data_IF_051255233501
#
_entry.id   IF_051255233501
#
_cell.length_a   1.000
_cell.length_b   1.000
_cell.length_c   1.000
_cell.angle_alpha   90.00
_cell.angle_beta   90.00
_cell.angle_gamma   90.00
#
_symmetry.space_group_name_H-M   'P 1'
#
loop_
_entity.id
_entity.type
_entity.pdbx_description
1 polymer ?
#
# COMPACT_ATOMS: atom_id res chain seq x y z
N UNK A 1 -0.91 -12.52 -15.56
CA UNK A 1 -1.76 -11.76 -14.66
C UNK A 1 -1.51 -10.19 -14.58
N UNK A 2 -2.78 -9.16 -14.92
CA UNK A 2 -1.87 -7.98 -14.69
C UNK A 2 -2.13 -7.26 -13.42
N UNK A 3 -0.83 -6.87 -13.30
CA UNK A 3 -0.37 -5.76 -12.21
C UNK A 3 -1.35 -4.69 -11.17
N UNK A 4 -1.80 -5.13 -10.16
CA UNK A 4 -2.80 -4.34 -9.78
C UNK A 4 -2.22 -3.19 -9.38
N UNK A 5 -2.76 -1.74 -9.32
CA UNK A 5 -1.99 -0.49 -9.09
C UNK A 5 -2.89 0.68 -7.84
N UNK A 6 -1.94 0.62 -6.83
CA UNK A 6 -2.77 1.36 -5.53
C UNK A 6 -2.46 2.44 -5.19
N UNK A 7 -2.70 3.57 -5.34
CA UNK A 7 -2.00 4.94 -5.16
C UNK A 7 -2.33 5.33 -3.34
N UNK A 8 -1.29 5.19 -2.85
CA UNK A 8 -1.84 5.55 -0.84
C UNK A 8 -1.28 6.89 -0.35
N UNK A 9 -1.78 6.72 0.47
CA UNK A 9 -1.69 8.60 1.02
C UNK A 9 -2.87 9.69 0.72
N UNK A 10 -4.09 8.90 -0.14
CA UNK A 10 -5.22 10.06 -0.51
C UNK A 10 -5.35 10.75 0.62
N UNK A 11 -5.77 12.08 1.17
CA UNK A 11 -6.68 12.81 1.83
C UNK A 11 -7.38 13.67 1.71
N UNK A 12 -8.01 14.03 0.48
CA UNK A 12 -8.96 14.83 0.15
C UNK A 12 -9.88 14.39 -1.23
N UNK A 13 -11.22 14.90 -1.24
CA UNK A 13 -12.15 14.58 -2.07
C UNK A 13 -11.51 14.67 -3.72
N UNK A 14 -10.91 16.03 -3.79
CA UNK A 14 -10.32 15.97 -5.21
C UNK A 14 -9.91 14.83 -5.84
N UNK A 15 -8.52 14.35 -4.99
CA UNK A 15 -7.59 13.46 -5.16
C UNK A 15 -8.71 12.55 -5.53
N UNK A 16 -9.48 11.91 -4.57
CA UNK A 16 -10.49 10.59 -4.91
C UNK A 16 -11.03 10.94 -6.07
N UNK A 17 -11.72 11.65 -6.00
CA UNK A 17 -12.39 12.04 -7.68
C UNK A 17 -11.73 11.83 -8.92
N UNK A 18 -10.66 12.20 -9.09
CA UNK A 18 -9.47 12.32 -10.23
C UNK A 18 -8.72 10.82 -10.30
N UNK A 19 -8.07 10.24 -9.30
CA UNK A 19 -7.72 8.63 -9.04
C UNK A 19 -9.01 7.86 -9.47
N UNK A 20 -10.31 7.95 -8.89
CA UNK A 20 -11.20 7.04 -9.07
C UNK A 20 -11.72 6.89 -10.98
N UNK A 21 -11.46 8.42 -11.87
CA UNK A 21 -11.35 7.43 -13.05
C UNK A 21 -10.34 7.42 -13.93
N UNK A 22 -9.44 6.83 -13.18
CA UNK A 22 -8.18 6.19 -13.75
C UNK A 22 -8.25 4.67 -13.40
N UNK A 23 -7.49 3.98 -14.67
CA UNK A 23 -7.13 2.34 -14.23
C UNK A 23 -6.07 2.18 -12.32
N UNK A 24 -7.00 2.30 -11.65
CA UNK A 24 -6.38 2.43 -10.27
C UNK A 24 -7.35 1.07 -9.56
N UNK A 25 -6.55 -0.07 -8.78
CA UNK A 25 -7.30 -0.95 -8.04
C UNK A 25 -7.53 -0.51 -6.66
N UNK A 26 -6.68 -0.01 -6.23
CA UNK A 26 -7.03 0.14 -4.59
C UNK A 26 -6.15 1.97 -4.35
N UNK A 27 -7.06 2.31 -3.65
CA UNK A 27 -6.74 3.99 -2.61
C UNK A 27 -6.63 3.57 -1.35
N UNK A 28 -5.31 3.98 -0.91
CA UNK A 28 -4.72 3.96 0.26
C UNK A 28 -5.35 5.30 1.36
N UNK A 29 -5.65 5.42 2.34
CA UNK A 29 -5.77 5.94 3.59
C UNK A 29 -5.23 5.99 4.62
N UNK A 30 -3.81 7.33 4.90
CA UNK A 30 -3.19 6.61 6.09
C UNK A 30 -3.92 7.44 7.22
N UNK A 31 -4.16 6.72 8.56
CA UNK A 31 -4.71 6.76 9.64
C UNK A 31 -3.34 7.30 11.07
N UNK A 32 -1.90 7.12 10.53
CA UNK A 32 -1.37 6.81 11.52
C UNK A 32 -1.23 8.53 12.06
N UNK A 33 -0.97 8.74 13.12
CA UNK A 33 -0.43 9.72 13.91
C UNK A 33 0.76 10.23 13.44
N UNK A 34 1.21 11.67 13.25
CA UNK A 34 2.05 12.35 13.11
C UNK A 34 2.69 11.94 11.71
N UNK A 35 2.22 11.02 10.37
CA UNK A 35 2.40 11.16 9.17
C UNK A 35 1.79 12.54 8.63
N UNK A 36 2.63 12.99 7.71
CA UNK A 36 2.57 14.12 6.77
C UNK A 36 0.95 13.82 5.99
N UNK A 37 0.81 12.48 5.73
CA UNK A 37 -0.37 12.18 4.95
C UNK A 37 -1.66 11.67 5.85
N UNK A 38 -1.86 12.23 6.98
CA UNK A 38 -2.74 11.15 8.00
C UNK A 38 -4.19 12.17 7.65
N UNK A 39 -5.35 11.40 7.98
CA UNK A 39 -6.35 11.71 7.34
C UNK A 39 -7.45 11.00 8.48
N UNK A 40 -7.97 11.95 9.19
CA UNK A 40 -8.95 12.19 10.16
C UNK A 40 -10.38 10.48 9.77
N UNK A 41 -11.02 9.93 11.12
CA UNK A 41 -12.14 9.23 11.05
C UNK A 41 -13.39 10.13 10.40
N UNK A 42 -13.52 11.40 10.64
CA UNK A 42 -14.39 12.15 10.33
C UNK A 42 -14.14 12.83 8.58
N UNK A 43 -12.89 12.81 8.22
CA UNK A 43 -12.60 12.73 6.13
C UNK A 43 -12.50 11.47 6.05
N UNK A 44 -12.27 10.72 6.90
CA UNK A 44 -12.70 9.17 5.86
C UNK A 44 -14.21 8.54 5.84
N UNK A 45 -14.62 8.93 6.81
CA UNK A 45 -16.18 8.51 6.46
C UNK A 45 -16.88 9.67 5.39
N UNK A 46 -16.51 10.97 5.23
CA UNK A 46 -16.74 11.19 3.73
C UNK A 46 -16.21 10.97 2.08
N UNK A 47 -14.48 10.41 2.74
CA UNK A 47 -14.07 9.99 1.54
C UNK A 47 -14.50 8.81 0.93
N UNK A 48 -14.65 7.89 1.93
CA UNK A 48 -14.98 5.93 1.41
C UNK A 48 -16.02 6.04 -0.02
N UNK A 49 -17.50 7.26 1.02
CA UNK A 49 -18.87 6.62 0.10
C UNK A 49 -18.12 7.26 -1.32
N UNK A 50 -17.48 7.73 -1.73
CA UNK A 50 -17.28 8.58 -2.89
C UNK A 50 -16.40 7.67 -3.77
N UNK A 51 -16.07 6.88 -3.14
CA UNK A 51 -15.17 5.76 -4.37
C UNK A 51 -15.99 4.55 -4.86
N UNK A 52 -16.16 4.52 -6.38
CA UNK A 52 -16.74 3.48 -6.64
C UNK A 52 -16.37 1.84 -6.18
N UNK A 53 -17.70 1.54 -6.70
CA UNK A 53 -17.24 -0.10 -5.81
C UNK A 53 -16.46 -0.85 -6.68
N UNK A 54 -15.52 -0.82 -7.84
CA UNK A 54 -14.77 -1.52 -8.44
C UNK A 54 -13.46 -1.01 -8.17
N UNK A 55 -13.32 0.08 -6.89
CA UNK A 55 -11.78 0.06 -6.70
C UNK A 55 -12.11 0.16 -4.70
N UNK A 56 -10.96 -0.27 -3.96
CA UNK A 56 -10.62 -0.93 -3.08
C UNK A 56 -10.21 0.03 -2.47
N UNK A 57 -10.55 0.53 -0.72
CA UNK A 57 -10.31 1.91 -0.27
C UNK A 57 -9.53 0.54 1.00
N UNK A 58 -8.04 1.23 1.46
CA UNK A 58 -7.21 0.86 2.50
C UNK A 58 -7.12 1.06 3.32
N UNK A 59 -7.61 0.73 4.88
CA UNK A 59 -6.65 2.01 6.19
C UNK A 59 -5.60 1.36 6.10
N UNK A 60 -4.88 2.11 6.20
CA UNK A 60 -3.51 2.32 7.00
C UNK A 60 -3.18 2.50 8.43
N UNK A 61 -2.65 1.29 8.71
CA UNK A 61 -2.80 2.12 10.40
C UNK A 61 -1.66 1.18 10.80
N UNK A 62 -0.86 1.30 11.90
CA UNK A 62 0.24 1.21 12.74
C UNK A 62 0.21 1.37 13.89
N UNK A 63 0.38 -0.21 14.65
CA UNK A 63 0.08 -0.77 15.55
C UNK A 63 -1.23 -0.26 16.37
N UNK A 64 -2.63 -0.52 15.59
CA UNK A 64 -3.71 0.19 16.13
C UNK A 64 -4.17 -0.68 17.25
N UNK A 65 -5.07 -0.67 18.39
CA UNK A 65 -6.00 -1.47 19.17
C UNK A 65 -6.72 -2.21 18.23
N UNK A 66 -7.43 -3.04 18.85
CA UNK A 66 -8.16 -4.13 18.00
C UNK A 66 -9.79 -3.41 18.04
N UNK A 67 -9.98 -2.57 19.27
CA UNK A 67 -11.35 -1.22 19.26
C UNK A 67 -11.32 0.00 18.11
N UNK A 68 -9.76 -0.15 17.87
CA UNK A 68 -9.40 1.02 16.82
C UNK A 68 -9.77 0.25 15.24
N UNK A 69 -9.43 -0.84 15.12
CA UNK A 69 -9.96 -1.15 13.81
C UNK A 69 -11.31 -1.93 13.75
N UNK A 70 -12.05 -2.30 14.57
CA UNK A 70 -13.22 -2.35 14.53
C UNK A 70 -14.15 -1.53 14.81
N UNK A 71 -13.73 -0.28 15.15
CA UNK A 71 -14.06 1.22 15.03
C UNK A 71 -14.35 1.84 13.62
N UNK A 72 -13.30 1.84 13.14
CA UNK A 72 -13.00 1.82 11.85
C UNK A 72 -13.88 1.52 10.48
N UNK A 73 -14.28 -0.24 10.98
CA UNK A 73 -14.74 -1.06 9.79
C UNK A 73 -16.52 -0.63 10.26
N UNK A 74 -16.71 -0.35 11.28
CA UNK A 74 -18.63 0.37 11.79
C UNK A 74 -18.52 1.64 11.07
N UNK A 75 -17.53 2.14 11.10
CA UNK A 75 -17.80 3.82 10.57
C UNK A 75 -17.49 3.79 9.17
N UNK A 76 -16.55 3.07 8.01
CA UNK A 76 -16.59 3.44 7.15
C UNK A 76 -16.79 2.14 5.97
N UNK A 77 -17.09 1.06 6.63
CA UNK A 77 -17.35 -0.55 5.70
C UNK A 77 -15.64 -0.60 5.07
N UNK A 78 -15.00 -0.01 5.05
CA UNK A 78 -13.55 -0.30 4.67
C UNK A 78 -13.24 -1.86 5.19
N UNK A 79 -13.23 -2.44 3.40
CA UNK A 79 -12.95 -4.19 3.75
C UNK A 79 -11.40 -4.30 3.57
N UNK A 80 -10.45 -3.60 3.48
CA UNK A 80 -8.85 -3.76 3.31
C UNK A 80 -8.19 -3.22 4.46
N UNK A 81 -7.87 -3.52 5.42
CA UNK A 81 -6.68 -3.13 6.42
C UNK A 81 -5.18 -3.52 6.46
N UNK A 82 -4.30 -2.24 6.05
CA UNK A 82 -2.90 -2.33 5.70
C UNK A 82 -2.25 -2.26 7.12
N UNK A 83 -1.65 -3.31 7.57
CA UNK A 83 -1.31 -3.25 9.05
C UNK A 83 0.31 -2.97 9.12
N UNK A 84 0.86 -1.84 8.84
CA UNK A 84 2.19 -1.49 8.77
C UNK A 84 3.65 -0.99 9.82
N UNK A 85 3.02 -2.02 10.81
CA UNK A 85 3.37 -1.80 12.27
C UNK A 85 4.71 -3.08 12.84
N UNK A 86 4.51 -3.40 13.95
CA UNK A 86 5.22 -4.41 14.37
C UNK A 86 4.29 -5.22 15.11
N UNK A 87 2.52 -5.47 14.26
CA UNK A 87 1.57 -6.19 14.59
C UNK A 87 1.81 -7.40 14.99
N UNK A 88 1.73 -8.40 16.07
CA UNK A 88 1.88 -9.87 16.48
C UNK A 88 0.99 -10.65 15.30
N UNK A 89 1.60 -11.90 15.21
CA UNK A 89 0.85 -12.85 14.12
C UNK A 89 -0.93 -13.01 14.85
N UNK A 90 -0.80 -13.10 16.42
CA UNK A 90 -1.94 -13.21 16.75
C UNK A 90 -2.86 -11.71 16.31
N UNK A 91 -2.37 -10.60 16.61
CA UNK A 91 -3.14 -9.63 16.34
C UNK A 91 -3.93 -9.47 14.44
N UNK A 92 -2.82 -10.25 13.70
CA UNK A 92 -2.80 -10.20 12.44
C UNK A 92 -4.53 -11.34 12.19
N UNK A 93 -4.51 -12.40 12.53
CA UNK A 93 -5.60 -13.35 13.19
C UNK A 93 -6.65 -12.66 13.32
N UNK A 94 -6.95 -12.03 14.75
CA UNK A 94 -7.73 -10.90 15.13
C UNK A 94 -8.61 -9.79 14.21
N UNK A 95 -7.90 -9.07 13.35
CA UNK A 95 -8.08 -8.63 12.30
C UNK A 95 -9.13 -8.94 11.43
N UNK A 96 -8.08 -10.31 10.88
CA UNK A 96 -8.71 -11.17 10.13
C UNK A 96 -10.09 -11.74 10.46
N UNK A 97 -10.49 -12.08 11.04
CA UNK A 97 -11.75 -12.46 11.88
C UNK A 97 -12.86 -11.72 11.99
N UNK A 98 -12.35 -10.37 11.95
CA UNK A 98 -13.62 -9.16 11.88
C UNK A 98 -13.98 -9.25 10.16
N UNK A 99 -14.05 -10.03 9.27
CA UNK A 99 -14.10 -10.16 8.13
C UNK A 99 -13.65 -9.22 7.35
N UNK A 100 -12.43 -8.75 7.26
CA UNK A 100 -11.97 -7.85 6.89
C UNK A 100 -10.34 -8.42 5.39
N UNK A 101 -10.03 -7.94 4.62
CA UNK A 101 -9.12 -8.31 4.28
C UNK A 101 -7.31 -7.94 4.48
N UNK A 102 -6.64 -8.63 5.17
CA UNK A 102 -5.42 -7.65 5.97
C UNK A 102 -4.18 -7.51 4.90
N UNK A 103 -3.86 -6.86 5.00
CA UNK A 103 -1.83 -6.62 3.74
C UNK A 103 -1.07 -6.36 5.54
N UNK A 104 -0.28 -7.33 5.41
CA UNK A 104 0.64 -7.14 6.31
C UNK A 104 1.98 -6.21 5.87
N UNK A 105 2.50 -5.27 6.26
CA UNK A 105 3.40 -4.95 5.49
C UNK A 105 4.79 -5.23 6.21
N UNK A 106 6.24 -4.80 5.89
CA UNK A 106 7.56 -5.19 5.94
C UNK A 106 7.92 -4.10 5.63
N UNK A 107 9.20 -3.55 6.33
CA UNK A 107 9.95 -2.49 5.45
C UNK A 107 11.45 -3.49 6.18
N UNK A 108 11.83 -3.98 4.99
CA UNK A 108 12.94 -4.72 5.03
C UNK A 108 14.21 -3.68 4.78
N UNK A 109 15.46 -3.24 5.48
CA UNK A 109 16.63 -2.91 5.05
C UNK A 109 17.68 -4.14 4.96
N UNK A 110 19.03 -3.60 4.20
CA UNK A 110 20.02 -4.23 3.47
C UNK A 110 20.67 -5.37 5.04
N UNK A 111 20.12 -6.91 4.86
CA UNK A 111 20.72 -7.76 5.43
C UNK A 111 19.58 -8.01 6.34
N UNK A 112 18.62 -8.03 5.96
CA UNK A 112 17.05 -7.88 6.81
C UNK A 112 16.74 -9.59 6.67
N UNK A 113 16.54 -10.72 7.43
CA UNK A 113 16.23 -11.66 6.69
C UNK A 113 14.76 -11.54 6.55
N UNK A 114 14.04 -11.98 5.60
CA UNK A 114 13.04 -12.14 5.24
C UNK A 114 11.99 -13.51 5.77
N UNK A 115 12.92 -14.26 6.43
CA UNK A 115 12.23 -15.20 7.47
C UNK A 115 11.01 -14.40 8.52
N UNK A 116 11.09 -13.29 8.45
CA UNK A 116 10.38 -12.51 9.56
C UNK A 116 8.91 -12.40 9.15
N UNK A 117 8.53 -12.54 7.74
CA UNK A 117 7.34 -12.30 7.32
C UNK A 117 6.82 -14.21 7.17
N UNK A 118 7.20 -15.30 7.30
CA UNK A 118 7.03 -16.69 7.38
C UNK A 118 5.63 -16.64 8.17
N UNK A 119 6.14 -16.46 9.19
CA UNK A 119 4.52 -16.67 10.45
C UNK A 119 3.15 -16.31 10.12
N UNK A 120 3.29 -15.38 9.08
CA UNK A 120 2.09 -14.40 8.73
C UNK A 120 1.70 -14.65 7.29
N UNK A 121 2.36 -15.75 6.86
CA UNK A 121 2.00 -16.26 5.67
C UNK A 121 0.40 -16.87 5.74
N UNK A 122 0.30 -17.63 7.04
CA UNK A 122 -1.45 -18.24 6.93
C UNK A 122 -2.61 -17.49 7.31
N UNK A 123 -2.13 -16.01 7.69
CA UNK A 123 -3.04 -15.05 8.20
C UNK A 123 -3.23 -13.72 7.60
N UNK A 124 -1.72 -13.35 6.75
CA UNK A 124 -2.52 -12.53 6.37
C UNK A 124 -2.92 -12.73 4.45
N UNK A 125 -4.16 -11.90 4.11
CA UNK A 125 -4.22 -11.96 2.90
C UNK A 125 -3.15 -11.65 1.70
N UNK A 126 -2.42 -10.78 2.05
CA UNK A 126 -1.63 -10.29 1.58
C UNK A 126 -0.43 -9.86 1.95
N UNK A 127 1.11 -9.50 1.05
CA UNK A 127 1.89 -9.10 1.84
C UNK A 127 2.12 -7.62 1.31
N UNK A 128 2.23 -6.45 1.99
CA UNK A 128 3.17 -5.27 1.17
C UNK A 128 4.88 -5.38 1.94
N UNK A 129 5.98 -5.22 1.13
CA UNK A 129 7.40 -4.74 0.62
C UNK A 129 7.40 -3.55 0.59
N UNK A 130 7.74 -3.01 1.07
CA UNK A 130 8.30 -1.50 1.51
C UNK A 130 10.01 -1.49 1.82
N UNK A 131 10.72 -1.50 0.83
CA UNK A 131 12.45 -2.25 0.49
C UNK A 131 12.99 -0.44 0.13
N UNK A 132 12.53 0.62 0.77
CA UNK A 132 13.09 1.72 0.65
C UNK A 132 14.63 1.47 1.44
N UNK A 133 15.56 1.81 1.01
CA UNK A 133 17.24 1.91 1.46
C UNK A 133 17.21 3.30 1.22
N UNK A 134 17.59 3.50 2.46
CA UNK A 134 17.83 4.89 3.03
C UNK A 134 19.85 5.42 2.55
N UNK A 135 19.78 6.38 1.66
CA UNK A 135 21.36 6.40 1.12
C UNK A 135 21.58 6.22 -0.32
N UNK A 136 20.44 5.95 -1.14
CA UNK A 136 20.43 5.30 -2.62
C UNK A 136 19.68 6.91 -3.09
N UNK A 137 19.88 8.24 -2.45
CA UNK A 137 19.42 9.07 -2.49
C UNK A 137 20.68 9.71 -4.13
N UNK A 138 20.79 9.77 -5.30
CA UNK A 138 21.06 9.87 -6.23
C UNK A 138 21.83 9.01 -7.31
N UNK A 139 21.01 8.87 -8.32
CA UNK A 139 21.37 8.26 -9.74
C UNK A 139 21.55 6.96 -9.81
N UNK A 140 20.84 6.11 -8.98
CA UNK A 140 21.16 4.63 -9.40
C UNK A 140 19.40 3.82 -9.93
N UNK A 141 18.61 5.02 -9.64
CA UNK A 141 17.29 4.88 -9.89
C UNK A 141 16.12 4.04 -9.15
N UNK A 142 17.24 3.26 -8.54
CA UNK A 142 16.46 1.92 -7.70
C UNK A 142 16.34 2.20 -6.50
N UNK A 143 15.36 2.50 -6.16
CA UNK A 143 14.08 2.49 -4.79
C UNK A 143 14.00 1.81 -4.18
N UNK A 144 13.87 0.79 -4.50
CA UNK A 144 13.41 -1.02 -3.84
C UNK A 144 14.77 -1.88 -4.04
N UNK A 145 14.38 -3.21 -3.02
CA UNK A 145 15.65 -4.12 -3.49
C UNK A 145 14.62 -5.03 -4.22
N UNK A 146 14.73 -5.53 -5.32
CA UNK A 146 14.73 -6.77 -5.94
C UNK A 146 15.14 -7.77 -5.12
N UNK A 147 15.72 -8.19 -4.61
CA UNK A 147 16.31 -9.50 -4.07
C UNK A 147 15.84 -9.59 -2.95
N UNK A 148 15.12 -8.54 -2.11
CA UNK A 148 14.45 -9.12 -1.26
C UNK A 148 12.95 -9.08 -1.60
N UNK A 149 12.35 -8.58 -2.86
CA UNK A 149 10.88 -8.70 -3.08
C UNK A 149 11.24 -9.75 -3.64
N UNK A 150 11.63 -10.56 -4.42
CA UNK A 150 11.87 -12.09 -5.08
C UNK A 150 11.83 -13.07 -3.96
N UNK A 151 12.66 -12.89 -2.76
CA UNK A 151 12.94 -13.93 -1.74
C UNK A 151 11.06 -13.64 -0.79
N UNK A 152 10.49 -12.53 -0.40
CA UNK A 152 9.41 -12.84 -0.23
C UNK A 152 8.02 -13.17 -0.79
N UNK A 153 8.43 -13.01 -2.61
CA UNK A 153 7.37 -13.71 -3.22
C UNK A 153 7.38 -15.38 -3.10
N UNK A 154 8.67 -15.98 -2.83
CA UNK A 154 9.18 -17.20 -2.92
C UNK A 154 7.96 -17.58 -1.57
N UNK A 155 7.35 -16.98 -0.89
CA UNK A 155 7.00 -17.05 0.34
C UNK A 155 5.09 -17.91 -0.03
N UNK A 156 5.02 -17.41 -1.43
CA UNK A 156 3.19 -17.56 -2.09
C UNK A 156 2.35 -16.72 -1.58
N UNK A 157 2.71 -15.71 -0.84
CA UNK A 157 1.61 -14.52 -0.73
C UNK A 157 1.46 -13.78 -1.60
N UNK A 158 -0.31 -13.69 -2.08
CA UNK A 158 0.03 -12.58 -3.36
C UNK A 158 1.09 -11.06 -2.68
N UNK A 159 1.83 -10.62 -3.39
CA UNK A 159 2.69 -9.56 -2.83
C UNK A 159 2.61 -7.66 -3.58
N UNK A 160 1.88 -6.90 -2.57
CA UNK A 160 2.01 -5.23 -3.10
C UNK A 160 3.35 -5.16 -2.48
N UNK A 161 3.99 -4.48 -3.95
CA UNK A 161 5.80 -4.15 -4.23
C UNK A 161 5.38 -2.31 -3.59
N UNK A 162 6.25 -1.90 -2.80
CA UNK A 162 6.16 -0.35 -2.61
C UNK A 162 7.41 -0.24 -2.45
N UNK A 163 7.89 1.45 -1.84
CA UNK A 163 9.38 1.69 -1.63
C UNK A 163 9.76 2.47 -2.94
N UNK A 164 9.17 3.57 -3.05
CA UNK A 164 9.69 4.61 -3.73
C UNK A 164 9.86 4.72 -5.26
N UNK A 165 8.40 3.68 -5.56
CA UNK A 165 8.13 3.84 -6.81
C UNK A 165 7.61 4.71 -7.72
N UNK A 166 7.75 5.32 -8.72
CA UNK A 166 7.40 6.47 -9.88
C UNK A 166 7.10 5.68 -10.96
N UNK A 167 6.93 6.49 -11.63
CA UNK A 167 6.78 6.46 -13.42
C UNK A 167 7.96 5.70 -14.13
N UNK A 168 8.80 6.38 -13.36
CA UNK A 168 10.44 5.94 -14.09
C UNK A 168 11.09 4.71 -13.35
N UNK A 169 10.18 3.81 -12.46
CA UNK A 169 11.05 2.25 -12.20
C UNK A 169 9.65 1.88 -12.05
N UNK A 170 8.36 2.11 -11.80
CA UNK A 170 7.57 0.90 -12.01
C UNK A 170 7.31 -0.19 -13.09
N UNK A 171 7.78 0.15 -14.49
CA UNK A 171 7.75 -0.79 -15.58
C UNK A 171 8.80 -1.63 -15.21
N UNK A 172 9.93 -1.24 -14.72
CA UNK A 172 10.82 -2.32 -14.85
C UNK A 172 11.02 -3.03 -13.35
N UNK A 173 9.97 -2.65 -12.66
CA UNK A 173 9.52 -3.49 -11.09
C UNK A 173 8.86 -4.65 -11.25
N UNK A 174 7.73 -4.06 -12.14
CA UNK A 174 6.56 -5.33 -12.68
C UNK A 174 7.14 -6.18 -13.39
N UNK A 175 8.26 -5.85 -14.46
CA UNK A 175 8.98 -7.16 -15.66
C UNK A 175 9.99 -7.93 -14.51
N UNK A 176 10.04 -7.19 -13.40
CA UNK A 176 11.50 -8.11 -12.70
C UNK A 176 10.64 -8.90 -11.86
N UNK A 177 9.81 -8.42 -11.12
CA UNK A 177 9.01 -8.90 -9.50
C UNK A 177 7.73 -9.25 -10.30
N UNK A 178 7.41 -9.13 -10.92
CA UNK A 178 5.61 -9.45 -11.22
C UNK A 178 4.79 -9.49 -10.10
N UNK A 179 4.73 -8.74 -9.53
CA UNK A 179 3.90 -8.41 -8.06
C UNK A 179 2.10 -8.62 -8.41
N UNK A 180 1.62 -8.65 -7.38
CA UNK A 180 0.40 -8.88 -7.17
C UNK A 180 0.03 -7.37 -7.40
N UNK A 181 0.42 -6.69 -6.98
CA UNK A 181 0.36 -5.14 -7.25
C UNK A 181 1.25 -4.57 -6.34
N UNK A 182 1.43 -2.59 -7.41
CA UNK A 182 2.68 -2.09 -7.00
C UNK A 182 1.48 -1.25 -6.31
N UNK A 183 2.59 -0.19 -5.25
CA UNK A 183 1.99 1.04 -4.22
C UNK A 183 2.59 1.93 -4.04
N UNK A 184 2.26 3.21 -4.91
CA UNK A 184 3.06 5.06 -4.87
C UNK A 184 2.06 5.57 -3.83
N UNK A 185 2.89 5.98 -3.55
CA UNK A 185 2.55 7.48 -2.47
C UNK A 185 2.70 8.31 -2.22
N UNK A 186 4.28 8.77 -2.23
CA UNK A 186 5.35 10.14 -2.88
C UNK A 186 5.77 10.23 -4.10
N UNK A 187 5.48 9.04 -4.87
CA UNK A 187 5.91 8.58 -6.16
C UNK A 187 5.16 9.84 -7.81
N UNK A 188 3.67 9.84 -6.60
CA UNK A 188 2.55 10.50 -7.56
C UNK A 188 2.14 11.71 -6.73
N UNK A 189 2.89 12.12 -5.91
CA UNK A 189 2.51 13.14 -5.70
C UNK A 189 2.91 14.53 -6.40
N UNK A 190 2.23 16.50 -6.18
CA UNK A 190 3.10 17.69 -6.30
C UNK A 190 3.78 17.92 -4.67
N UNK A 191 3.12 17.50 -3.83
CA UNK A 191 3.20 17.87 -2.61
C UNK A 191 2.90 16.88 -1.73
N UNK A 192 3.41 16.52 -0.63
CA UNK A 192 2.78 15.67 0.92
C UNK A 192 1.52 16.12 0.87
N UNK A 193 -0.13 14.89 0.59
CA UNK A 193 -0.94 15.19 0.96
C UNK A 193 -1.88 16.09 -0.16
N UNK A 194 -0.97 16.22 -1.81
CA UNK A 194 -2.03 16.21 -3.17
C UNK A 194 -1.63 15.75 -4.17
N UNK A 195 -2.28 14.72 -4.42
CA UNK A 195 -1.68 13.78 -5.79
C UNK A 195 -1.36 14.70 -7.29
N UNK A 196 -0.16 14.45 -7.62
CA UNK A 196 -0.46 14.91 -9.40
C UNK A 196 -1.14 14.13 -10.12
N UNK A 197 -2.17 14.33 -11.01
CA UNK A 197 -3.01 13.90 -12.12
C UNK A 197 -1.82 13.13 -13.20
N UNK A 198 -1.18 14.06 -13.65
CA UNK A 198 -0.03 13.61 -14.89
C UNK A 198 0.94 12.50 -14.31
N UNK A 199 1.60 12.85 -12.85
CA UNK A 199 2.13 11.26 -12.30
C UNK A 199 1.71 10.14 -11.95
N UNK A 200 0.13 10.35 -11.44
CA UNK A 200 -0.46 9.35 -11.31
C UNK A 200 -0.65 8.56 -12.43
N UNK A 201 -1.16 9.07 -14.06
CA UNK A 201 -1.20 8.69 -15.10
C UNK A 201 -0.04 8.11 -15.89
N UNK A 202 1.33 8.84 -15.53
CA UNK A 202 2.18 8.35 -16.04
C UNK A 202 2.59 6.91 -15.28
N UNK A 203 2.39 6.91 -14.22
CA UNK A 203 2.83 6.08 -13.59
C UNK A 203 1.43 4.93 -13.80
N UNK A 204 0.65 5.09 -13.68
CA UNK A 204 0.13 3.76 -14.51
C UNK A 204 0.02 3.02 -15.85
N UNK A 205 0.37 4.66 -16.97
CA UNK A 205 0.98 3.84 -18.38
C UNK A 205 2.23 3.63 -18.13
N UNK A 206 3.24 3.28 -17.01
CA UNK A 206 4.60 2.58 -16.60
C UNK A 206 4.01 1.57 -16.73
N UNK A 207 3.53 0.67 -15.51
CA UNK A 207 2.83 -0.02 -14.99
C UNK A 207 2.18 -1.11 -16.36
N UNK A 208 1.28 -0.19 -16.93
CA UNK A 208 0.44 -1.52 -18.30
C UNK A 208 1.41 -1.45 -19.26
N UNK A 209 2.39 -0.82 -19.51
CA UNK A 209 3.54 -1.51 -19.83
C UNK A 209 4.36 -2.42 -20.12
N UNK A 210 4.54 -2.91 -18.51
CA UNK A 210 5.13 -3.58 -18.59
C UNK A 210 5.14 -5.00 -19.18
#
# INVERSE_FOLDING_TARGET
MKTMIKVCGVTNEKDVNFISMLDVDFIGFNLVSGSKRVVSENALKKLVPIIPSYINSVAVMVNPALNDVKRIIKKTGIGFYQLHGNESVEFVKEVKELGVKVIKAFRFSDGDSVERALPYAECADYFLVDSFLPGLDGGTGVKYSPQIARKVKEIGVPMFLAGGLDSENAAEAVREIAPYAVDSASGVEKTPRSKDIEKVRAFIRAVRSA
#
